data_IF_206854758977
#
_entry.id   IF_206854758977
#
_cell.length_a   1.000
_cell.length_b   1.000
_cell.length_c   1.000
_cell.angle_alpha   90.00
_cell.angle_beta   90.00
_cell.angle_gamma   90.00
#
_symmetry.space_group_name_H-M   'P 1'
#
loop_
_entity.id
_entity.type
_entity.pdbx_description
1 polymer ?
#
# COMPACT_ATOMS: atom_id res chain seq x y z
N UNK A 1 32.45 -9.13 -3.22
CA UNK A 1 31.13 -9.67 -3.35
C UNK A 1 30.95 -10.89 -3.40
N UNK A 2 30.69 -11.69 -2.56
CA UNK A 2 30.53 -13.12 -2.95
C UNK A 2 28.92 -13.10 -3.35
N UNK A 3 28.71 -13.75 -4.53
CA UNK A 3 27.46 -14.27 -4.55
C UNK A 3 26.52 -15.02 -3.63
N UNK A 4 25.55 -14.44 -3.66
CA UNK A 4 24.16 -15.33 -2.92
C UNK A 4 24.05 -16.85 -3.55
N UNK A 5 24.69 -17.65 -3.43
CA UNK A 5 24.55 -19.11 -4.19
C UNK A 5 23.03 -19.95 -3.94
N UNK A 6 22.46 -19.40 -2.78
CA UNK A 6 21.27 -20.21 -2.24
C UNK A 6 20.28 -19.84 -3.45
N UNK A 7 20.46 -18.29 -4.13
CA UNK A 7 19.36 -17.79 -4.99
C UNK A 7 19.33 -18.66 -6.37
N UNK A 8 20.41 -18.47 -6.65
CA UNK A 8 20.81 -19.36 -7.88
C UNK A 8 20.45 -20.99 -8.00
N UNK A 9 20.88 -21.76 -7.10
CA UNK A 9 20.14 -23.27 -6.68
C UNK A 9 18.95 -23.39 -6.78
N UNK A 10 18.20 -22.56 -6.20
CA UNK A 10 16.43 -22.56 -6.26
C UNK A 10 15.76 -22.36 -7.93
N UNK A 11 16.78 -21.05 -8.68
CA UNK A 11 16.75 -20.59 -10.12
C UNK A 11 16.47 -22.30 -10.97
N UNK A 12 17.88 -22.95 -10.67
CA UNK A 12 18.36 -24.03 -10.99
C UNK A 12 17.25 -25.31 -11.33
N UNK A 13 16.78 -25.35 -10.05
CA UNK A 13 16.13 -26.44 -9.75
C UNK A 13 14.49 -26.60 -10.37
N UNK A 14 14.32 -25.49 -10.73
CA UNK A 14 12.68 -25.07 -11.26
C UNK A 14 12.52 -24.96 -12.49
N UNK A 15 14.10 -24.87 -13.22
CA UNK A 15 13.67 -24.71 -15.08
C UNK A 15 13.61 -26.45 -15.41
N UNK A 16 13.77 -27.67 -14.39
CA UNK A 16 13.84 -29.19 -14.83
C UNK A 16 12.49 -30.10 -14.91
N UNK A 17 11.76 -29.77 -14.49
CA UNK A 17 10.22 -30.55 -14.52
C UNK A 17 9.11 -29.86 -14.21
N UNK A 18 8.78 -28.31 -15.51
CA UNK A 18 7.42 -27.60 -15.27
C UNK A 18 5.91 -28.45 -15.33
N UNK A 19 6.30 -29.46 -15.96
CA UNK A 19 4.85 -30.34 -15.72
C UNK A 19 4.58 -31.07 -14.23
N UNK A 20 5.64 -31.75 -14.15
CA UNK A 20 5.34 -32.34 -12.47
C UNK A 20 5.27 -31.23 -11.73
N UNK A 21 6.01 -29.69 -11.58
CA UNK A 21 5.33 -28.50 -10.55
C UNK A 21 3.95 -28.19 -10.60
N UNK A 22 3.35 -28.04 -11.98
CA UNK A 22 1.93 -27.70 -12.54
C UNK A 22 0.90 -28.69 -11.67
N UNK A 23 1.45 -30.22 -11.80
CA UNK A 23 0.63 -31.23 -11.08
C UNK A 23 0.76 -31.06 -9.66
N UNK A 24 2.03 -30.41 -9.00
CA UNK A 24 1.97 -30.74 -7.53
C UNK A 24 1.37 -29.33 -7.05
N UNK A 25 1.01 -28.05 -7.77
CA UNK A 25 0.80 -27.17 -7.21
C UNK A 25 -1.10 -27.39 -8.03
N UNK A 26 -1.39 -27.95 -8.72
CA UNK A 26 -3.16 -28.67 -9.42
C UNK A 26 -3.59 -29.02 -8.05
N UNK A 27 -2.36 -30.01 -7.73
CA UNK A 27 -2.85 -31.12 -6.51
C UNK A 27 -3.43 -30.49 -4.95
N UNK A 28 -2.55 -29.75 -4.82
CA UNK A 28 -2.65 -28.53 -3.54
C UNK A 28 -3.98 -27.65 -3.72
N UNK A 29 -4.04 -27.62 -4.74
CA UNK A 29 -5.45 -26.14 -5.01
C UNK A 29 -6.72 -27.07 -5.05
N UNK A 30 -6.51 -28.42 -5.18
CA UNK A 30 -7.72 -28.93 -5.41
C UNK A 30 -8.00 -29.86 -3.83
N UNK A 31 -6.53 -30.03 -3.25
CA UNK A 31 -6.53 -29.92 -1.36
C UNK A 31 -7.30 -29.29 -0.19
N UNK A 32 -6.79 -28.09 -1.05
CA UNK A 32 -7.33 -26.80 -0.67
C UNK A 32 -8.91 -26.18 -1.12
N UNK A 33 -9.60 -26.94 -1.35
CA UNK A 33 -11.06 -26.15 -2.13
C UNK A 33 -12.04 -27.24 -2.03
N UNK A 34 -12.89 -26.56 -1.15
CA UNK A 34 -14.08 -27.99 -0.95
C UNK A 34 -15.21 -26.93 -1.78
N UNK A 35 -16.24 -27.92 -2.63
CA UNK A 35 -17.22 -27.59 -2.73
C UNK A 35 -18.30 -28.17 -3.03
N UNK A 36 -20.08 -27.96 -2.64
CA UNK A 36 -20.93 -28.29 -2.50
C UNK A 36 -21.10 -29.35 -3.00
N UNK A 37 -21.79 -30.25 -3.07
CA UNK A 37 -22.78 -30.84 -3.83
C UNK A 37 -23.61 -30.65 -5.42
N UNK A 38 -24.36 -29.77 -4.33
CA UNK A 38 -25.14 -28.37 -5.48
C UNK A 38 -24.13 -27.28 -6.05
N UNK A 39 -23.18 -27.33 -6.00
CA UNK A 39 -21.95 -26.14 -6.59
C UNK A 39 -22.34 -24.62 -5.91
N UNK A 40 -23.59 -24.78 -5.28
CA UNK A 40 -23.99 -23.28 -4.56
C UNK A 40 -22.83 -22.68 -3.05
N UNK A 41 -22.49 -23.86 -2.73
CA UNK A 41 -21.05 -23.29 -1.48
C UNK A 41 -20.04 -23.66 -2.16
N UNK A 42 -18.80 -22.97 -2.15
CA UNK A 42 -17.82 -23.20 -2.02
C UNK A 42 -16.43 -22.16 -1.23
N UNK A 43 -15.41 -22.89 -0.84
CA UNK A 43 -14.53 -22.36 -0.29
C UNK A 43 -13.13 -22.87 -0.46
N UNK A 44 -12.53 -21.71 -1.08
CA UNK A 44 -11.10 -22.11 -1.27
C UNK A 44 -10.03 -21.27 -0.05
N UNK A 45 -8.54 -22.25 -0.12
CA UNK A 45 -7.63 -21.36 1.11
C UNK A 45 -6.71 -21.75 -0.43
N UNK A 46 -5.68 -20.58 -0.40
CA UNK A 46 -4.87 -20.05 -1.25
C UNK A 46 -3.69 -19.77 -0.58
N UNK A 47 -2.82 -19.36 -1.12
CA UNK A 47 -1.44 -18.45 -0.37
C UNK A 47 0.12 -17.96 -1.67
N UNK A 48 0.65 -17.10 -1.21
CA UNK A 48 1.23 -16.07 -1.89
C UNK A 48 2.79 -16.25 -0.58
N UNK A 49 3.75 -17.05 -0.93
CA UNK A 49 4.90 -16.89 -0.32
C UNK A 49 5.69 -16.12 -1.09
N UNK A 50 6.78 -15.00 0.03
CA UNK A 50 7.71 -14.40 -1.10
C UNK A 50 8.71 -14.31 -0.10
N UNK A 51 10.07 -14.52 -0.80
CA UNK A 51 11.18 -14.32 -0.26
C UNK A 51 11.86 -12.70 -1.05
N UNK A 52 12.15 -12.08 0.04
CA UNK A 52 12.56 -10.34 -0.42
C UNK A 52 14.02 -10.10 -0.10
N UNK A 53 15.16 -9.66 -0.79
CA UNK A 53 16.06 -8.41 -0.41
C UNK A 53 16.23 -7.89 -0.65
N UNK A 54 16.67 -6.73 0.31
CA UNK A 54 17.07 -5.56 -0.48
C UNK A 54 18.33 -5.44 -0.31
N UNK A 55 18.81 -4.01 -0.38
CA UNK A 55 20.49 -3.36 -0.63
C UNK A 55 19.91 -2.12 -0.75
N UNK A 56 20.34 -1.22 0.52
CA UNK A 56 20.45 0.16 0.50
C UNK A 56 21.26 0.78 0.62
N UNK A 57 22.16 2.00 0.05
CA UNK A 57 22.93 3.32 -0.11
C UNK A 57 22.63 3.91 1.15
N UNK A 58 21.73 3.64 1.87
CA UNK A 58 21.30 4.37 3.66
C UNK A 58 19.65 3.79 4.19
N UNK A 59 19.73 3.95 5.14
CA UNK A 59 18.33 3.08 5.76
C UNK A 59 17.37 3.56 4.65
N UNK A 60 16.82 1.63 5.15
CA UNK A 60 15.59 1.71 4.06
C UNK A 60 14.46 3.11 4.12
N UNK A 61 14.04 3.84 2.95
CA UNK A 61 13.22 4.75 3.16
C UNK A 61 11.35 3.86 3.17
N UNK A 62 10.43 4.71 3.74
CA UNK A 62 9.57 4.58 3.50
C UNK A 62 8.65 3.29 5.21
N UNK A 63 8.21 2.84 4.01
CA UNK A 63 7.34 1.46 5.30
C UNK A 63 8.17 1.00 5.71
N UNK A 64 9.16 0.31 4.39
CA UNK A 64 10.04 -0.95 4.27
C UNK A 64 11.20 -0.31 5.43
N UNK A 65 11.19 -0.71 6.81
CA UNK A 65 12.45 -0.44 8.05
C UNK A 65 13.59 -1.44 7.77
N UNK A 66 14.64 -0.45 8.17
CA UNK A 66 16.00 -1.48 8.63
C UNK A 66 16.95 -0.38 8.59
N UNK A 67 17.74 -0.80 9.96
CA UNK A 67 18.64 -0.09 10.38
C UNK A 67 19.75 -0.54 9.53
N UNK A 68 19.59 -1.35 8.79
CA UNK A 68 21.08 -1.89 8.11
C UNK A 68 21.17 -1.72 6.43
N UNK A 69 21.49 -1.35 5.84
CA UNK A 69 21.91 -1.40 4.60
C UNK A 69 21.48 -2.86 3.82
N UNK A 70 20.84 -3.72 4.36
CA UNK A 70 20.76 -5.18 3.83
C UNK A 70 19.49 -5.65 4.61
N UNK A 71 18.09 -5.92 3.84
CA UNK A 71 17.30 -6.30 4.50
C UNK A 71 17.03 -7.78 4.19
N UNK A 72 16.56 -9.22 4.57
CA UNK A 72 16.08 -10.34 4.08
C UNK A 72 14.33 -10.22 4.96
N UNK A 73 13.57 -10.54 3.86
CA UNK A 73 11.87 -10.67 4.15
C UNK A 73 11.32 -11.11 3.58
N UNK A 74 11.14 -12.51 4.50
CA UNK A 74 10.37 -13.59 3.84
C UNK A 74 9.04 -13.48 4.51
N UNK A 75 7.82 -13.78 3.70
CA UNK A 75 6.54 -13.27 3.94
C UNK A 75 5.57 -14.26 3.42
N UNK A 76 4.71 -14.54 4.08
CA UNK A 76 3.47 -15.61 3.82
C UNK A 76 1.98 -15.16 4.16
N UNK A 77 1.11 -14.88 2.90
CA UNK A 77 0.17 -14.28 2.90
C UNK A 77 -0.87 -15.23 2.63
N UNK A 78 -2.00 -16.14 3.79
CA UNK A 78 -2.44 -16.88 3.27
C UNK A 78 -4.32 -16.18 3.27
N UNK A 79 -5.16 -16.48 1.99
CA UNK A 79 -6.13 -16.43 1.93
C UNK A 79 -7.00 -17.53 1.73
N UNK A 80 -8.52 -17.01 2.38
CA UNK A 80 -9.69 -17.96 2.40
C UNK A 80 -10.55 -17.05 1.62
N UNK A 81 -10.66 -17.34 0.81
CA UNK A 81 -12.16 -17.07 0.26
C UNK A 81 -12.97 -18.29 0.25
N UNK A 82 -14.70 -17.47 0.73
CA UNK A 82 -15.85 -18.54 0.69
C UNK A 82 -17.33 -17.84 0.46
N UNK A 83 -17.77 -18.36 -0.43
CA UNK A 83 -18.94 -18.25 -1.51
C UNK A 83 -20.38 -19.23 -0.64
N UNK A 84 -21.15 -18.60 -0.52
CA UNK A 84 -22.73 -19.14 -0.39
C UNK A 84 -23.41 -18.95 -1.57
N UNK A 85 -24.40 -19.25 -2.05
CA UNK A 85 -24.99 -19.01 -3.46
C UNK A 85 -24.34 -17.95 -4.32
N UNK A 86 -25.06 -16.85 -5.23
CA UNK A 86 -24.72 -15.97 -5.96
C UNK A 86 -24.49 -14.32 -5.09
N UNK A 87 -24.83 -14.87 -3.83
CA UNK A 87 -25.03 -13.54 -2.88
C UNK A 87 -24.29 -13.22 -1.97
N UNK A 88 -23.63 -14.12 -1.38
CA UNK A 88 -22.64 -13.96 -0.51
C UNK A 88 -20.97 -14.50 -0.72
N UNK A 89 -20.43 -13.82 0.14
CA UNK A 89 -18.81 -13.86 -0.39
C UNK A 89 -18.16 -13.63 0.65
N UNK A 90 -17.37 -14.32 1.27
CA UNK A 90 -16.90 -13.54 2.29
C UNK A 90 -14.67 -14.08 1.88
N UNK A 91 -14.56 -13.32 2.62
CA UNK A 91 -12.76 -13.93 2.29
C UNK A 91 -12.19 -13.34 3.81
N UNK A 92 -10.70 -13.60 3.71
CA UNK A 92 -10.04 -13.18 4.82
C UNK A 92 -8.36 -13.29 4.08
N UNK A 93 -7.68 -12.62 4.69
CA UNK A 93 -6.24 -12.61 4.33
C UNK A 93 -5.35 -12.34 5.94
N UNK A 94 -4.60 -13.47 6.39
CA UNK A 94 -3.07 -13.33 6.77
C UNK A 94 -1.94 -13.55 6.50
N UNK A 95 -1.36 -12.51 7.20
CA UNK A 95 -0.11 -12.54 6.43
C UNK A 95 0.81 -13.14 7.75
N UNK A 96 1.87 -13.53 7.31
CA UNK A 96 3.09 -14.14 8.29
C UNK A 96 4.11 -12.84 7.80
N UNK A 97 5.05 -12.34 8.46
CA UNK A 97 6.41 -11.42 8.12
C UNK A 97 6.76 -10.88 9.44
N UNK A 98 8.14 -10.12 9.08
CA UNK A 98 8.41 -9.51 10.02
C UNK A 98 7.46 -8.08 10.61
N UNK A 99 6.45 -7.64 10.09
CA UNK A 99 5.77 -6.75 10.37
C UNK A 99 5.69 -5.98 9.63
N UNK A 100 5.62 -4.40 9.54
CA UNK A 100 5.71 -3.13 9.48
C UNK A 100 7.29 -2.82 9.66
N UNK A 101 8.14 -2.96 10.29
CA UNK A 101 9.32 -2.77 10.58
C UNK A 101 10.05 -4.12 10.73
N UNK A 102 10.61 -4.59 9.66
CA UNK A 102 10.47 -5.73 9.31
C UNK A 102 11.96 -6.15 9.93
N UNK A 103 12.93 -5.01 10.54
CA UNK A 103 14.83 -5.06 10.24
C UNK A 103 15.14 -5.60 11.46
N UNK A 104 14.14 -5.75 12.92
CA UNK A 104 14.76 -6.01 14.20
C UNK A 104 13.56 -6.97 14.92
N UNK A 105 12.31 -7.48 14.27
CA UNK A 105 11.31 -7.92 15.13
C UNK A 105 11.37 -9.62 14.28
N UNK A 106 11.01 -10.36 15.23
CA UNK A 106 10.67 -11.73 14.85
C UNK A 106 9.85 -12.07 13.92
N UNK A 107 9.23 -13.40 13.18
CA UNK A 107 8.13 -13.71 12.15
C UNK A 107 6.53 -13.04 13.17
N UNK A 108 5.67 -12.50 13.24
CA UNK A 108 4.50 -12.07 13.30
C UNK A 108 3.82 -12.28 12.33
N UNK A 109 2.15 -12.70 13.14
CA UNK A 109 0.74 -13.62 11.93
C UNK A 109 0.30 -12.03 12.45
N UNK A 110 -0.49 -11.82 11.55
CA UNK A 110 -1.61 -10.87 11.34
C UNK A 110 -2.78 -10.59 10.69
N UNK A 111 -4.00 -10.21 10.68
CA UNK A 111 -5.26 -10.03 10.31
C UNK A 111 -5.16 -9.25 9.24
N UNK A 112 -4.51 -8.78 8.10
CA UNK A 112 -4.84 -7.50 6.82
C UNK A 112 -6.31 -7.36 6.32
N UNK A 113 -6.88 -8.28 6.31
CA UNK A 113 -7.85 -7.99 5.48
C UNK A 113 -8.92 -9.34 6.21
N UNK A 114 -9.73 -8.89 6.33
CA UNK A 114 -11.48 -9.93 5.99
C UNK A 114 -12.74 -8.94 6.33
N UNK A 115 -13.45 -9.99 5.24
CA UNK A 115 -15.17 -8.86 4.99
C UNK A 115 -15.69 -9.73 4.50
N UNK A 116 -17.45 -9.46 4.64
CA UNK A 116 -18.57 -10.49 3.88
C UNK A 116 -19.16 -8.85 3.04
N UNK A 117 -19.36 -10.13 1.94
CA UNK A 117 -19.92 -9.10 0.61
C UNK A 117 -20.90 -9.60 0.09
N UNK A 118 -22.09 -8.94 0.42
CA UNK A 118 -23.49 -9.11 0.12
C UNK A 118 -23.81 -8.57 -1.25
N UNK A 119 -24.15 -9.30 -2.51
CA UNK A 119 -24.50 -8.99 -3.42
C UNK A 119 -26.11 -8.81 -3.35
N UNK A 120 -26.27 -7.30 -3.55
CA UNK A 120 -28.18 -7.04 -3.27
C UNK A 120 -28.73 -7.19 -4.66
N UNK A 121 -28.27 -7.19 -5.93
CA UNK A 121 -28.96 -7.73 -7.15
C UNK A 121 -28.05 -8.72 -7.81
N UNK A 122 -28.99 -10.19 -7.58
CA UNK A 122 -28.43 -10.93 -8.91
C UNK A 122 -27.41 -10.54 -10.15
N UNK A 123 -27.87 -9.56 -10.98
CA UNK A 123 -26.68 -9.11 -11.76
C UNK A 123 -25.53 -8.73 -11.17
N UNK A 124 -25.05 -8.50 -9.64
CA UNK A 124 -23.94 -7.90 -9.49
C UNK A 124 -23.41 -6.60 -8.96
N UNK A 125 -24.59 -5.71 -9.80
CA UNK A 125 -24.53 -4.66 -10.50
C UNK A 125 -24.09 -3.69 -8.47
N UNK A 126 -24.73 -3.57 -7.73
CA UNK A 126 -24.75 -3.39 -6.85
C UNK A 126 -24.66 -4.38 -5.26
N UNK A 127 -23.83 -4.35 -4.52
CA UNK A 127 -23.37 -5.19 -3.54
C UNK A 127 -22.56 -4.02 -2.14
N UNK A 128 -23.16 -4.54 -0.85
CA UNK A 128 -22.37 -3.91 0.57
C UNK A 128 -21.27 -4.67 0.85
N UNK A 129 -20.50 -4.52 1.72
CA UNK A 129 -19.21 -5.34 2.06
C UNK A 129 -18.35 -4.56 3.54
N UNK A 130 -18.98 -5.41 4.16
CA UNK A 130 -18.72 -5.05 6.19
C UNK A 130 -17.22 -5.86 6.57
N UNK A 131 -16.40 -5.00 7.23
CA UNK A 131 -15.09 -5.74 7.58
C UNK A 131 -14.06 -5.24 7.45
N UNK A 132 -13.26 -5.31 7.40
CA UNK A 132 -11.66 -4.46 7.81
C UNK A 132 -10.89 -4.90 5.97
N UNK A 133 -10.72 -3.69 5.64
CA UNK A 133 -11.04 -4.18 3.81
C UNK A 133 -9.58 -3.11 3.51
N UNK A 134 -9.20 -2.88 2.23
CA UNK A 134 -8.59 -2.21 1.41
C UNK A 134 -9.56 -1.40 0.91
N UNK A 135 -8.88 0.24 1.25
CA UNK A 135 -9.71 1.29 0.88
C UNK A 135 -9.87 1.65 -0.63
N UNK A 136 -11.06 1.90 -0.87
CA UNK A 136 -11.34 2.12 -2.20
C UNK A 136 -10.70 3.50 -3.03
N UNK A 137 -10.16 4.18 -2.27
CA UNK A 137 -9.17 5.64 -2.66
C UNK A 137 -7.86 4.67 -3.70
N UNK A 138 -8.51 5.14 -4.95
CA UNK A 138 -7.25 4.99 -6.16
C UNK A 138 -7.24 3.53 -6.57
N UNK A 139 -6.20 3.15 -7.11
CA UNK A 139 -6.26 1.90 -8.45
C UNK A 139 -4.98 0.83 -7.87
N UNK A 140 -3.65 1.45 -7.22
CA UNK A 140 -2.66 0.43 -6.76
C UNK A 140 -2.99 -0.21 -5.89
N UNK A 141 -4.17 0.25 -5.06
CA UNK A 141 -4.60 -0.95 -4.10
C UNK A 141 -5.31 -2.02 -4.38
N UNK A 142 -5.33 -2.13 -5.14
CA UNK A 142 -6.34 -3.31 -6.42
C UNK A 142 -5.28 -4.57 -6.71
N UNK A 143 -3.55 -3.64 -7.01
CA UNK A 143 -2.77 -4.40 -7.37
C UNK A 143 -1.84 -4.57 -6.75
N UNK A 144 -1.92 -4.31 -4.94
CA UNK A 144 -0.66 -4.44 -4.26
C UNK A 144 0.02 -5.45 -4.05
N UNK A 145 -1.18 -6.54 -3.95
CA UNK A 145 -0.03 -7.55 -4.15
C UNK A 145 1.21 -8.30 -4.99
N UNK A 146 2.37 -8.68 -3.76
CA UNK A 146 3.44 -9.15 -4.83
C UNK A 146 3.03 -9.70 -6.54
N UNK A 147 1.98 -10.42 -6.38
CA UNK A 147 2.09 -11.21 -7.52
C UNK A 147 1.43 -10.51 -8.86
N UNK A 148 0.34 -9.34 -8.15
CA UNK A 148 0.15 -8.43 -9.53
C UNK A 148 1.06 -7.07 -9.42
N UNK A 149 1.96 -6.48 -8.49
CA UNK A 149 2.28 -5.45 -8.36
C UNK A 149 3.66 -5.35 -9.31
N UNK A 150 3.99 -4.66 -10.64
CA UNK A 150 5.22 -4.90 -11.06
C UNK A 150 6.54 -4.65 -10.30
N UNK A 151 6.52 -4.11 -9.28
CA UNK A 151 7.43 -3.90 -8.41
C UNK A 151 7.68 -4.12 -6.94
N UNK A 152 8.48 -4.13 -6.37
CA UNK A 152 8.56 -4.75 -5.19
C UNK A 152 8.49 -3.42 -4.14
N UNK A 153 8.36 -2.48 -4.32
CA UNK A 153 8.10 -1.68 -3.04
C UNK A 153 6.56 -0.46 -4.14
N UNK A 154 5.92 -0.12 -3.16
CA UNK A 154 5.19 0.64 -3.48
C UNK A 154 5.60 1.84 -3.98
N UNK A 155 4.31 3.18 -4.67
CA UNK A 155 4.63 3.93 -5.27
C UNK A 155 4.64 5.09 -3.94
N UNK A 156 5.71 6.61 -3.77
CA UNK A 156 5.62 7.17 -2.96
C UNK A 156 4.54 7.62 -2.13
N UNK A 157 3.19 8.27 -2.85
CA UNK A 157 1.97 8.32 -2.07
C UNK A 157 1.84 7.25 -0.68
N UNK A 158 2.48 5.74 -1.29
CA UNK A 158 1.43 4.60 -0.26
C UNK A 158 2.79 4.28 0.35
N UNK A 159 4.34 4.87 0.85
CA UNK A 159 5.07 4.58 1.44
C UNK A 159 5.73 5.74 1.50
N UNK A 160 6.17 6.78 1.10
CA UNK A 160 7.02 7.72 1.48
C UNK A 160 6.35 8.17 3.34
N UNK A 161 7.02 7.97 3.96
CA UNK A 161 7.11 8.49 5.55
C UNK A 161 7.41 10.29 5.68
N UNK A 162 6.17 11.00 5.74
CA UNK A 162 6.56 12.37 5.92
C UNK A 162 6.36 13.08 7.07
N UNK A 163 6.77 14.22 7.69
CA UNK A 163 6.45 14.98 8.93
C UNK A 163 5.32 14.39 9.71
N UNK A 164 4.08 13.82 9.35
CA UNK A 164 2.98 13.95 9.96
C UNK A 164 3.22 12.82 11.14
N UNK A 165 2.81 13.11 12.70
CA UNK A 165 2.73 12.58 13.54
C UNK A 165 0.84 12.23 14.18
N UNK A 166 0.90 11.45 14.22
CA UNK A 166 -0.86 11.08 14.96
C UNK A 166 -0.53 10.57 15.97
N UNK A 167 0.52 10.33 17.14
CA UNK A 167 0.47 10.14 18.61
C UNK A 167 0.50 11.49 19.23
N UNK A 168 0.86 12.88 18.61
CA UNK A 168 1.05 13.87 19.66
C UNK A 168 0.31 15.04 18.69
N UNK A 169 -0.18 16.13 19.10
CA UNK A 169 -0.54 17.53 18.07
C UNK A 169 1.07 18.31 17.89
N UNK A 170 1.39 18.85 16.83
CA UNK A 170 2.54 19.71 16.88
C UNK A 170 2.14 21.08 18.16
N UNK A 171 3.54 21.73 18.48
CA UNK A 171 3.20 23.00 18.88
C UNK A 171 2.78 23.98 18.60
N UNK A 172 3.61 24.07 17.51
CA UNK A 172 4.18 24.97 16.20
C UNK A 172 4.42 24.45 15.16
N UNK A 173 4.73 25.49 14.15
CA UNK A 173 5.12 25.33 12.61
C UNK A 173 6.49 24.72 13.13
N UNK A 174 7.72 25.59 13.54
CA UNK A 174 8.78 24.70 14.02
C UNK A 174 8.89 23.47 14.35
N UNK A 175 7.84 23.35 15.27
CA UNK A 175 7.54 21.51 15.72
C UNK A 175 7.49 20.88 14.33
N UNK A 176 6.96 21.22 13.15
CA UNK A 176 6.52 20.45 11.98
C UNK A 176 8.05 20.52 11.17
N UNK A 177 8.36 22.14 10.73
CA UNK A 177 9.50 22.03 10.33
C UNK A 177 10.96 21.49 11.00
N UNK A 178 10.73 21.01 12.23
CA UNK A 178 11.91 20.14 13.09
C UNK A 178 11.97 18.81 12.89
N UNK A 179 10.62 17.93 13.09
CA UNK A 179 10.51 16.73 12.15
C UNK A 179 10.13 16.45 10.66
N UNK A 180 10.10 17.15 10.09
CA UNK A 180 10.89 17.59 8.26
C UNK A 180 12.42 17.28 8.72
N UNK A 181 13.25 18.01 8.95
CA UNK A 181 14.74 18.43 8.95
C UNK A 181 14.78 16.71 10.01
N UNK A 182 15.00 16.76 11.02
CA UNK A 182 15.60 15.52 11.54
C UNK A 182 15.53 13.95 10.89
N UNK A 183 15.26 14.04 8.70
CA UNK A 183 15.40 13.48 8.32
C UNK A 183 16.66 13.58 7.52
N UNK A 184 17.25 14.41 7.92
CA UNK A 184 18.35 15.21 6.99
C UNK A 184 20.18 15.02 7.52
N UNK A 185 20.05 15.59 8.95
CA UNK A 185 20.97 15.86 9.74
C UNK A 185 21.51 14.98 10.63
N UNK A 186 20.45 14.21 11.08
CA UNK A 186 20.93 13.50 12.42
C UNK A 186 21.92 11.61 12.09
N UNK A 187 22.79 11.51 12.80
CA UNK A 187 23.04 10.00 12.85
C UNK A 187 22.06 9.23 12.33
N UNK A 188 22.76 8.15 11.83
CA UNK A 188 21.28 7.12 11.35
C UNK A 188 20.56 6.50 12.32
N UNK A 189 20.87 6.73 14.06
CA UNK A 189 20.01 6.48 15.15
C UNK A 189 18.85 7.31 15.27
N UNK A 190 18.71 8.50 14.99
CA UNK A 190 18.21 9.64 15.48
C UNK A 190 16.88 8.98 14.78
N UNK A 191 17.02 9.52 13.24
CA UNK A 191 16.07 8.99 12.56
C UNK A 191 15.59 7.94 11.92
N UNK A 192 15.84 6.72 12.88
CA UNK A 192 15.22 5.47 12.78
C UNK A 192 14.40 5.61 14.31
N UNK A 193 14.81 6.49 15.23
CA UNK A 193 14.14 6.63 16.30
C UNK A 193 12.47 7.03 16.34
N UNK A 194 12.73 7.84 15.38
CA UNK A 194 11.25 9.08 14.83
C UNK A 194 10.54 7.92 13.71
N UNK A 195 10.96 7.09 12.79
CA UNK A 195 10.06 7.04 12.18
C UNK A 195 9.16 5.67 12.40
N UNK A 196 8.79 5.49 13.38
CA UNK A 196 7.23 4.78 13.98
C UNK A 196 6.23 5.87 14.33
N UNK A 197 6.75 7.30 14.03
CA UNK A 197 5.95 8.36 14.79
C UNK A 197 5.25 8.97 13.65
N UNK A 198 5.85 8.27 11.75
CA UNK A 198 5.60 9.10 10.88
C UNK A 198 4.49 8.69 10.19
N UNK A 199 3.85 9.58 9.30
CA UNK A 199 2.91 8.94 8.21
C UNK A 199 3.05 9.35 7.59
N UNK A 200 2.64 8.23 6.23
CA UNK A 200 2.58 8.50 4.72
C UNK A 200 1.23 9.34 4.28
N UNK A 201 1.32 9.56 3.20
CA UNK A 201 -0.25 10.24 2.21
C UNK A 201 -1.11 9.33 2.45
N UNK A 202 -0.91 7.93 1.93
CA UNK A 202 -2.01 6.74 2.04
C UNK A 202 -1.19 5.32 3.05
N UNK A 203 -1.13 4.76 3.67
CA UNK A 203 -0.55 3.64 4.39
C UNK A 203 -0.64 2.18 3.74
N UNK A 204 0.36 2.03 2.46
CA UNK A 204 -0.09 1.45 1.70
C UNK A 204 -1.48 0.94 1.19
N UNK A 205 -2.47 -0.08 1.38
CA UNK A 205 -3.57 -0.29 1.26
C UNK A 205 -4.63 0.11 2.06
N UNK A 206 -4.38 0.46 3.02
CA UNK A 206 -5.34 1.25 4.08
C UNK A 206 -6.60 0.20 4.38
N UNK A 207 -5.88 -1.00 5.61
CA UNK A 207 -7.31 -1.95 6.00
C UNK A 207 -7.84 -1.43 6.68
N UNK A 208 -8.54 -0.21 7.28
CA UNK A 208 -9.39 -0.08 7.98
C UNK A 208 -10.95 -0.69 8.03
N UNK A 209 -11.40 -0.75 9.56
CA UNK A 209 -12.67 -1.86 9.63
C UNK A 209 -13.34 -1.07 8.86
N UNK A 210 -14.62 -0.84 8.29
CA UNK A 210 -15.44 -0.01 7.70
C UNK A 210 -16.92 -1.34 7.08
N UNK A 211 -17.45 -0.14 6.48
CA UNK A 211 -18.81 -0.47 5.22
C UNK A 211 -18.66 0.00 4.18
N UNK A 212 -18.45 -0.98 3.13
CA UNK A 212 -18.68 0.00 1.85
C UNK A 212 -19.86 -0.51 0.85
N UNK A 213 -20.42 0.83 0.12
CA UNK A 213 -21.24 0.18 -0.79
C UNK A 213 -21.04 0.30 -2.11
N UNK A 214 -20.89 -0.67 -3.15
CA UNK A 214 -20.33 -0.62 -4.72
C UNK A 214 -21.28 -0.88 -5.67
N UNK A 215 -21.49 -0.11 -6.66
CA UNK A 215 -22.85 0.20 -8.01
C UNK A 215 -22.10 0.39 -9.11
N UNK A 216 -22.69 -0.83 -10.04
CA UNK A 216 -21.94 -0.10 -11.60
C UNK A 216 -23.31 0.00 -12.54
N UNK A 217 -23.23 0.66 -12.93
CA UNK A 217 -23.97 1.49 -13.97
C UNK A 217 -23.97 1.59 -15.38
N UNK A 218 -23.55 0.37 -16.59
CA UNK A 218 -22.98 0.65 -17.76
C UNK A 218 -21.62 0.87 -17.23
N UNK A 219 -21.21 1.89 -18.01
CA UNK A 219 -19.67 1.80 -17.87
C UNK A 219 -19.17 2.90 -16.41
N UNK A 220 -20.17 3.42 -15.84
CA UNK A 220 -20.04 3.89 -14.21
C UNK A 220 -19.38 3.06 -13.33
N UNK A 221 -18.79 3.43 -12.39
CA UNK A 221 -18.56 2.30 -11.44
C UNK A 221 -18.52 3.22 -10.20
N UNK A 222 -19.58 2.93 -8.94
CA UNK A 222 -19.80 4.43 -8.12
C UNK A 222 -19.06 3.32 -6.51
N UNK A 223 -18.53 3.95 -5.64
CA UNK A 223 -18.68 3.31 -4.29
C UNK A 223 -18.02 4.50 -3.51
N UNK A 224 -18.72 3.94 -2.13
CA UNK A 224 -18.43 4.92 -0.96
C UNK A 224 -18.22 4.06 0.27
N UNK A 225 -17.42 4.52 0.89
CA UNK A 225 -17.33 3.62 2.42
C UNK A 225 -17.21 5.02 3.57
N UNK A 226 -17.27 4.25 5.02
CA UNK A 226 -16.99 4.52 5.91
C UNK A 226 -16.07 3.69 6.90
N UNK A 227 -15.73 4.23 7.01
CA UNK A 227 -14.09 3.19 8.01
C UNK A 227 -13.88 4.28 9.30
N UNK A 228 -13.22 3.38 10.51
CA UNK A 228 -12.87 3.86 11.97
C UNK A 228 -11.60 4.67 11.71
N UNK A 229 -10.93 4.68 10.20
CA UNK A 229 -9.49 4.98 10.52
C UNK A 229 -9.07 5.97 9.37
N UNK A 230 -8.85 6.79 9.20
CA UNK A 230 -8.13 7.92 7.83
C UNK A 230 -7.02 6.70 7.14
N UNK A 231 -6.64 7.41 5.64
CA UNK A 231 -5.61 6.53 4.72
C UNK A 231 -4.48 6.80 5.78
N UNK A 232 -4.24 7.61 5.89
CA UNK A 232 -2.59 7.63 6.55
C UNK A 232 -2.28 7.00 7.52
N UNK A 233 -3.59 6.43 8.51
CA UNK A 233 -3.62 5.73 9.83
C UNK A 233 -2.57 4.62 9.63
N UNK A 234 -1.73 4.02 10.68
CA UNK A 234 -1.09 3.00 10.81
C UNK A 234 -1.89 1.80 11.02
N UNK A 235 -1.43 0.94 11.12
CA UNK A 235 -1.78 -0.74 10.88
C UNK A 235 -2.87 -1.06 12.35
N UNK A 236 -1.80 -0.21 13.23
CA UNK A 236 -2.97 -0.09 15.10
C UNK A 236 -4.33 0.27 15.02
N UNK A 237 -4.21 1.25 14.46
CA UNK A 237 -5.53 1.76 14.28
C UNK A 237 -6.65 1.08 13.19
N UNK A 238 -6.55 0.23 12.71
CA UNK A 238 -7.14 -0.26 11.91
C UNK A 238 -8.12 -1.42 12.28
N UNK A 239 -8.51 -1.69 13.75
CA UNK A 239 -8.83 -2.69 14.34
C UNK A 239 -10.27 -1.81 14.78
N UNK A 240 -11.36 -2.95 15.00
CA UNK A 240 -12.40 -2.42 15.32
C UNK A 240 -12.32 -1.75 17.20
N UNK A 241 -12.36 -0.36 16.97
CA UNK A 241 -12.41 0.52 18.33
C UNK A 241 -13.67 1.60 18.57
N UNK A 242 -14.22 1.12 19.64
CA UNK A 242 -15.48 2.32 20.05
C UNK A 242 -14.91 3.88 19.73
N UNK A 243 -13.75 4.28 20.33
CA UNK A 243 -13.07 5.93 20.12
C UNK A 243 -12.75 6.07 18.63
N UNK A 244 -12.58 5.21 17.65
CA UNK A 244 -12.57 5.70 16.17
C UNK A 244 -13.74 5.78 15.53
N UNK A 245 -14.70 4.70 15.87
CA UNK A 245 -16.00 5.56 15.11
C UNK A 245 -17.08 6.92 15.74
N UNK A 246 -16.43 7.60 16.89
CA UNK A 246 -16.47 8.76 17.41
C UNK A 246 -16.49 9.49 15.64
N UNK A 247 -15.20 9.33 15.06
CA UNK A 247 -14.66 10.48 13.87
C UNK A 247 -14.91 9.70 12.75
N UNK A 248 -15.83 9.04 12.24
CA UNK A 248 -15.68 7.71 11.27
C UNK A 248 -14.38 8.81 9.77
N UNK A 249 -13.93 8.09 8.78
CA UNK A 249 -13.18 8.87 7.61
C UNK A 249 -14.33 8.04 6.55
N UNK A 250 -14.66 9.29 6.08
CA UNK A 250 -15.56 8.86 4.70
C UNK A 250 -15.15 9.38 3.58
N UNK A 251 -15.28 7.83 2.37
CA UNK A 251 -14.91 7.80 1.31
C UNK A 251 -15.63 8.19 0.04
N UNK A 252 -15.08 8.14 -1.05
CA UNK A 252 -16.53 8.21 -2.34
C UNK A 252 -15.35 7.86 -3.53
N UNK A 253 -15.45 6.67 -4.69
CA UNK A 253 -14.88 7.16 -5.78
C UNK A 253 -16.20 6.96 -7.29
N UNK A 254 -15.93 6.97 -8.19
CA UNK A 254 -16.58 7.51 -9.50
C UNK A 254 -15.39 6.94 -10.34
N UNK A 255 -15.86 5.82 -11.36
CA UNK A 255 -14.61 5.58 -12.11
C UNK A 255 -15.38 5.14 -13.45
N UNK A 256 -14.73 5.56 -14.37
CA UNK A 256 -15.41 5.84 -15.47
C UNK A 256 -14.72 4.42 -16.58
N UNK A 257 -14.90 3.61 -16.95
CA UNK A 257 -14.89 2.08 -17.83
C UNK A 257 -15.28 2.29 -18.91
N UNK A 258 -14.98 3.22 -19.93
CA UNK A 258 -15.31 3.14 -21.80
C UNK A 258 -14.95 2.18 -22.25
N UNK A 259 -14.02 1.29 -21.97
CA UNK A 259 -13.96 -0.01 -22.83
C UNK A 259 -13.54 -0.95 -21.75
N UNK A 260 -12.94 -2.08 -22.34
CA UNK A 260 -11.94 -3.04 -21.21
C UNK A 260 -10.88 -2.77 -21.48
N UNK A 261 -10.28 -1.57 -22.50
CA UNK A 261 -8.89 -1.38 -22.15
C UNK A 261 -8.34 -0.06 -21.35
N UNK A 262 -9.40 1.05 -21.06
CA UNK A 262 -9.32 2.01 -20.33
C UNK A 262 -10.11 1.67 -18.97
N UNK A 263 -9.80 2.81 -18.41
CA UNK A 263 -10.39 2.95 -16.72
C UNK A 263 -9.97 4.05 -16.72
N UNK A 264 -10.76 5.56 -15.67
CA UNK A 264 -10.49 6.42 -15.14
C UNK A 264 -11.59 6.14 -14.28
N UNK A 265 -10.77 7.23 -12.90
CA UNK A 265 -11.58 7.68 -11.94
C UNK A 265 -11.09 8.80 -11.05
N UNK A 266 -11.59 9.14 -9.79
CA UNK A 266 -11.56 10.09 -9.13
C UNK A 266 -12.14 9.83 -7.51
N UNK A 267 -11.33 10.07 -7.12
CA UNK A 267 -11.94 9.64 -5.50
C UNK A 267 -11.56 10.63 -4.42
N UNK A 268 -11.88 11.15 -3.29
CA UNK A 268 -11.84 11.39 -2.10
C UNK A 268 -12.12 10.99 -1.05
N UNK A 269 -11.74 10.78 0.05
CA UNK A 269 -11.74 10.86 1.32
C UNK A 269 -11.17 11.72 2.65
N UNK A 270 -11.77 11.87 3.44
CA UNK A 270 -11.85 12.96 4.74
C UNK A 270 -11.99 12.36 5.81
N UNK A 271 -11.02 12.10 6.85
CA UNK A 271 -10.97 11.33 8.24
C UNK A 271 -10.28 11.80 9.53
N UNK A 272 -10.34 11.65 10.74
CA UNK A 272 -9.47 12.37 11.59
C UNK A 272 -8.08 11.24 11.78
N UNK A 273 -6.96 11.87 11.68
CA UNK A 273 -5.89 11.05 11.11
C UNK A 273 -4.59 10.69 12.85
N UNK A 274 -5.48 12.58 13.63
CA UNK A 274 -4.73 11.68 15.16
C UNK A 274 -5.29 10.42 15.95
N UNK A 275 -4.67 10.02 16.61
CA UNK A 275 -4.52 8.84 17.77
C UNK A 275 -5.20 9.31 19.07
N UNK A 276 -5.85 8.39 19.54
CA UNK A 276 -6.33 9.04 20.73
C UNK A 276 -5.28 9.38 21.63
N UNK A 277 -3.87 9.40 21.82
CA UNK A 277 -2.72 9.57 22.24
C UNK A 277 -2.40 10.88 22.46
N UNK A 278 -3.05 11.74 21.22
CA UNK A 278 -2.82 13.28 20.85
C UNK A 278 -3.76 14.25 21.66
N UNK A 279 -4.78 13.20 22.35
CA UNK A 279 -5.41 13.91 22.94
C UNK A 279 -5.06 14.86 24.39
N UNK A 280 -4.09 14.70 24.82
CA UNK A 280 -3.13 15.44 25.72
C UNK A 280 -2.26 16.30 25.24
N UNK A 281 -2.05 16.67 24.06
CA UNK A 281 -1.47 17.49 23.03
C UNK A 281 -2.12 18.61 21.98
N UNK A 282 -3.59 18.19 22.63
CA UNK A 282 -4.25 18.97 21.67
C UNK A 282 -4.74 20.76 22.06
N UNK A 283 -5.01 21.62 21.09
CA UNK A 283 -5.04 23.16 21.90
C UNK A 283 -6.59 22.65 22.73
N UNK A 284 -7.04 23.45 23.94
CA UNK A 284 -7.91 23.76 24.85
C UNK A 284 -9.43 24.06 23.93
N UNK A 285 -10.44 23.35 24.20
CA UNK A 285 -11.58 23.37 23.32
C UNK A 285 -11.41 22.53 22.41
N UNK A 286 -10.59 21.78 21.66
CA UNK A 286 -10.73 21.02 20.34
C UNK A 286 -10.55 19.46 20.97
N UNK A 287 -11.08 19.21 19.57
CA UNK A 287 -11.23 17.49 19.47
C UNK A 287 -10.60 16.67 18.28
N UNK A 288 -10.47 15.59 18.52
CA UNK A 288 -9.47 14.46 17.18
C UNK A 288 -10.28 14.91 16.14
N UNK A 289 -11.59 15.20 16.10
CA UNK A 289 -12.35 15.38 14.37
C UNK A 289 -11.83 16.69 14.05
N UNK A 290 -11.51 17.65 14.58
CA UNK A 290 -11.35 18.55 14.20
C UNK A 290 -10.17 18.64 13.25
N UNK A 291 -9.20 17.85 13.33
CA UNK A 291 -8.01 17.93 12.96
C UNK A 291 -8.00 16.53 11.77
N UNK A 292 -8.87 16.59 10.36
CA UNK A 292 -8.50 15.79 9.35
C UNK A 292 -7.76 15.79 8.20
N UNK A 293 -7.12 14.52 8.01
CA UNK A 293 -6.45 14.45 6.54
C UNK A 293 -7.94 14.51 5.39
N UNK A 294 -7.86 15.20 4.81
CA UNK A 294 -8.34 14.98 3.02
C UNK A 294 -7.65 14.76 2.37
N UNK A 295 -8.01 13.80 1.47
CA UNK A 295 -7.13 13.19 0.35
C UNK A 295 -7.97 13.36 -0.74
N UNK A 296 -7.63 13.59 -2.13
CA UNK A 296 -8.16 13.86 -3.47
C UNK A 296 -7.19 13.63 -4.52
N UNK A 297 -7.80 12.21 -5.36
CA UNK A 297 -7.45 11.14 -6.54
C UNK A 297 -7.89 11.16 -7.22
N UNK A 298 -7.24 11.62 -8.55
CA UNK A 298 -7.45 11.29 -9.90
C UNK A 298 -6.16 10.26 -10.29
N UNK A 299 -7.46 8.73 -11.03
CA UNK A 299 -6.61 7.65 -11.67
C UNK A 299 -7.08 7.30 -13.08
N UNK A 300 -5.93 7.46 -13.76
CA UNK A 300 -5.91 6.41 -15.02
C UNK A 300 -5.41 4.89 -15.28
N UNK A 301 -5.68 4.13 -16.01
CA UNK A 301 -5.15 2.71 -16.12
C UNK A 301 -5.54 2.57 -17.90
N UNK A 302 -4.67 2.23 -18.67
CA UNK A 302 -4.89 1.52 -19.82
C UNK A 302 -3.78 0.32 -20.41
N UNK A 303 -4.71 -0.99 -20.86
CA UNK A 303 -3.99 -1.81 -21.34
C UNK A 303 -3.99 -2.28 -22.57
N UNK A 304 -3.11 -2.39 -23.90
CA UNK A 304 -2.68 -2.17 -24.96
C UNK A 304 -2.49 -3.60 -25.51
N UNK A 305 -2.29 -4.33 -26.50
CA UNK A 305 -1.44 -5.25 -26.49
C UNK A 305 -0.84 -6.22 -25.71
N UNK A 306 0.76 -5.41 -25.62
CA UNK A 306 1.84 -5.67 -24.44
C UNK A 306 1.96 -4.84 -23.37
N UNK A 307 1.55 -3.73 -23.44
CA UNK A 307 1.17 -2.82 -22.61
C UNK A 307 0.37 -2.54 -21.58
N UNK A 308 0.55 -2.13 -20.62
CA UNK A 308 -0.11 -1.73 -19.29
C UNK A 308 0.49 -0.52 -18.72
N UNK A 309 -0.36 0.76 -18.35
CA UNK A 309 -0.06 1.60 -17.76
C UNK A 309 -1.01 2.11 -16.88
N UNK A 310 -0.22 2.90 -16.09
CA UNK A 310 -1.43 3.33 -14.74
C UNK A 310 -0.32 4.72 -14.19
N UNK A 311 -1.41 5.33 -13.56
CA UNK A 311 -1.17 6.66 -13.17
C UNK A 311 -2.06 7.22 -12.44
N UNK A 312 -1.57 7.77 -10.76
CA UNK A 312 -2.45 8.07 -9.97
C UNK A 312 -1.79 9.95 -9.72
N UNK A 313 -2.59 10.75 -9.48
CA UNK A 313 -2.16 12.35 -8.91
C UNK A 313 -2.82 12.20 -7.77
N UNK A 314 -2.33 12.39 -6.68
CA UNK A 314 -3.05 12.26 -5.00
C UNK A 314 -2.61 14.09 -4.43
N UNK A 315 -3.71 13.84 -3.62
CA UNK A 315 -3.27 15.58 -3.36
C UNK A 315 -4.11 15.16 -2.13
N UNK A 316 -3.01 15.44 -0.99
CA UNK A 316 -3.00 14.94 0.43
C UNK A 316 -2.89 16.27 1.31
N UNK A 317 -4.23 16.33 2.28
CA UNK A 317 -4.12 17.86 2.63
C UNK A 317 -4.21 17.39 4.50
N UNK A 318 -3.26 17.79 5.52
CA UNK A 318 -3.88 18.03 7.09
C UNK A 318 -4.21 18.77 7.29
N UNK A 319 -4.94 19.02 8.42
CA UNK A 319 -5.08 19.98 9.42
C UNK A 319 -4.88 19.82 10.86
N UNK A 320 -3.07 20.52 10.49
CA UNK A 320 -2.58 20.26 11.93
C UNK A 320 -3.00 21.47 12.91
N UNK A 321 -3.03 20.74 14.79
CA UNK A 321 -2.87 21.61 15.54
C UNK A 321 -2.69 22.73 15.74
N UNK A 322 -2.56 24.26 15.79
CA UNK A 322 -2.13 25.53 15.82
C UNK A 322 -1.08 25.53 14.65
N UNK A 323 -1.19 24.91 13.46
CA UNK A 323 -0.40 25.30 12.45
C UNK A 323 -1.36 25.83 11.12
N UNK A 324 -2.28 24.63 11.12
CA UNK A 324 -3.55 25.20 10.14
C UNK A 324 -2.83 24.02 8.81
N UNK A 325 -3.00 24.29 7.52
CA UNK A 325 -2.63 23.27 6.62
C UNK A 325 -1.87 22.84 5.94
N UNK A 326 -1.09 21.81 5.69
CA UNK A 326 -0.63 21.06 5.26
C UNK A 326 -1.29 20.42 3.79
N UNK A 327 -0.08 20.42 2.59
CA UNK A 327 -0.71 20.47 1.34
C UNK A 327 0.65 19.50 0.96
N UNK A 328 0.29 18.12 0.56
CA UNK A 328 1.23 17.28 -0.23
C UNK A 328 0.82 17.18 -1.59
N UNK A 329 1.40 17.06 -2.64
CA UNK A 329 0.99 16.73 -4.30
C UNK A 329 2.36 14.95 -4.10
N UNK A 330 1.60 14.34 -4.80
CA UNK A 330 1.98 13.07 -4.95
C UNK A 330 1.98 12.49 -6.47
N UNK A 331 2.43 12.37 -7.47
CA UNK A 331 2.33 12.05 -8.54
C UNK A 331 2.88 10.22 -8.63
N UNK A 332 2.51 9.46 -9.42
CA UNK A 332 3.16 8.08 -9.77
C UNK A 332 3.00 7.63 -11.69
N UNK A 333 3.64 7.66 -12.33
CA UNK A 333 3.36 7.03 -13.64
C UNK A 333 4.53 5.84 -14.13
N UNK A 334 3.24 4.29 -13.86
CA UNK A 334 4.05 3.06 -14.63
C UNK A 334 3.34 2.39 -15.59
N UNK A 335 4.46 1.64 -16.53
CA UNK A 335 4.31 1.45 -17.68
C UNK A 335 4.90 -0.29 -17.36
N UNK A 336 4.42 -1.14 -17.74
CA UNK A 336 4.89 -2.62 -18.01
C UNK A 336 4.84 -2.91 -19.24
N UNK A 337 5.55 -3.44 -19.93
CA UNK A 337 5.87 -4.23 -20.84
C UNK A 337 6.00 -5.51 -20.85
N UNK A 338 5.05 -6.56 -21.58
CA UNK A 338 5.23 -7.96 -21.98
C UNK A 338 6.25 -8.43 -22.99
N UNK A 339 7.58 -8.45 -22.67
CA UNK A 339 8.49 -8.91 -23.57
C UNK A 339 8.37 -10.45 -24.37
N UNK A 340 7.61 -11.37 -23.80
CA UNK A 340 7.15 -12.46 -24.23
C UNK A 340 6.35 -13.32 -23.22
N UNK A 341 5.43 -14.16 -23.13
CA UNK A 341 5.12 -15.11 -22.17
C UNK A 341 5.35 -15.06 -20.62
N UNK A 342 6.91 -15.24 -21.10
CA UNK A 342 7.48 -15.61 -19.73
C UNK A 342 8.44 -13.64 -18.99
N UNK A 343 8.95 -12.85 -19.92
CA UNK A 343 9.61 -11.75 -19.30
C UNK A 343 8.55 -11.06 -19.82
N UNK A 344 8.32 -9.85 -18.66
CA UNK A 344 8.08 -8.64 -18.65
C UNK A 344 9.20 -7.53 -17.85
N UNK A 345 9.18 -5.83 -18.17
CA UNK A 345 9.77 -5.64 -17.68
C UNK A 345 8.91 -3.91 -17.53
N UNK A 346 9.04 -3.35 -15.99
CA UNK A 346 8.35 -2.34 -15.80
C UNK A 346 9.11 -1.20 -15.54
N UNK A 347 8.40 0.22 -15.80
CA UNK A 347 8.97 1.49 -15.50
C UNK A 347 8.72 2.15 -15.04
N UNK A 348 8.72 3.03 -13.34
CA UNK A 348 7.80 3.82 -12.69
C UNK A 348 8.60 4.95 -12.57
N UNK A 349 8.11 6.06 -12.65
CA UNK A 349 8.35 7.33 -12.24
C UNK A 349 7.17 8.10 -11.07
N UNK A 350 8.11 8.52 -9.87
CA UNK A 350 7.32 9.14 -8.98
C UNK A 350 7.74 10.97 -8.24
N UNK A 351 7.11 11.25 -8.57
CA UNK A 351 6.90 12.72 -7.79
C UNK A 351 6.12 12.93 -6.85
N UNK A 352 6.75 13.41 -5.49
CA UNK A 352 5.92 14.24 -4.20
C UNK A 352 6.66 15.45 -4.05
N UNK A 353 5.89 16.37 -3.56
CA UNK A 353 6.01 17.70 -3.32
C UNK A 353 5.30 18.19 -2.15
N UNK A 354 5.49 19.14 -1.57
CA UNK A 354 5.83 19.69 -0.26
C UNK A 354 4.93 21.16 -0.36
N UNK A 355 3.62 21.57 0.22
CA UNK A 355 3.53 23.30 0.48
C UNK A 355 4.06 23.50 1.69
N UNK A 356 3.73 24.83 1.56
CA UNK A 356 5.04 25.86 2.31
C UNK A 356 3.98 26.09 4.27
N UNK A 357 4.56 25.81 4.80
CA UNK A 357 3.81 26.46 6.26
C UNK A 357 4.63 28.14 6.55
N UNK A 358 4.07 28.97 7.07
CA UNK A 358 4.25 30.08 8.08
C UNK A 358 4.86 29.78 9.08
N UNK A 359 6.40 30.02 9.09
CA UNK A 359 7.14 30.27 10.88
C UNK A 359 6.79 31.11 11.25
N UNK A 360 7.48 30.84 12.69
CA UNK A 360 7.71 32.61 13.61
C UNK A 360 7.83 33.54 13.14
N UNK A 361 8.71 33.99 12.40
CA UNK A 361 9.15 34.68 11.29
C UNK A 361 8.34 35.66 10.15
N UNK A 362 6.96 34.56 10.23
CA UNK A 362 6.10 35.02 8.70
C UNK A 362 6.75 34.45 7.87
N UNK A 363 7.49 33.57 7.34
CA UNK A 363 8.32 33.59 6.18
C UNK A 363 7.91 31.98 5.97
N UNK A 364 7.28 32.04 4.54
CA UNK A 364 7.37 30.59 3.65
C UNK A 364 8.16 29.63 3.62
N UNK A 365 7.64 28.32 4.55
CA UNK A 365 9.03 27.12 4.26
C UNK A 365 8.54 25.57 4.19
N UNK A 366 8.36 25.37 3.52
CA UNK A 366 8.22 23.87 2.66
C UNK A 366 8.13 22.94 4.28
N UNK A 367 6.95 22.55 4.52
CA UNK A 367 6.89 21.51 5.55
C UNK A 367 7.41 19.95 5.10
N UNK A 368 8.12 20.10 4.11
CA UNK A 368 8.51 18.63 3.90
C UNK A 368 9.58 18.57 2.61
N UNK A 369 10.53 17.94 2.21
CA UNK A 369 11.14 17.93 1.53
C UNK A 369 10.97 17.50 -0.21
N UNK A 370 11.19 18.23 -1.62
CA UNK A 370 10.20 17.33 -2.56
C UNK A 370 11.38 16.14 -2.91
N UNK A 371 10.58 15.00 -3.44
CA UNK A 371 11.07 13.89 -4.34
C UNK A 371 10.98 13.60 -4.97
N UNK A 372 11.94 12.88 -5.97
CA UNK A 372 11.35 12.12 -6.85
C UNK A 372 12.28 10.72 -6.78
N UNK A 373 11.54 9.78 -7.50
CA UNK A 373 12.39 7.69 -7.72
C UNK A 373 11.74 7.80 -8.88
N UNK A 374 12.76 7.37 -9.70
CA UNK A 374 12.71 6.54 -10.97
C UNK A 374 13.08 5.02 -10.19
N UNK A 375 11.87 3.75 -10.94
CA UNK A 375 12.12 2.57 -10.95
C UNK A 375 12.17 1.56 -11.86
N UNK A 376 13.19 0.65 -12.04
CA UNK A 376 13.18 -0.24 -13.44
C UNK A 376 13.57 -1.86 -12.28
N UNK A 377 11.86 -2.17 -12.89
CA UNK A 377 12.07 -3.72 -12.70
C UNK A 377 11.27 -4.59 -13.95
N UNK A 378 12.63 -5.87 -14.18
CA UNK A 378 12.56 -6.72 -15.03
C UNK A 378 11.68 -7.82 -14.19
N UNK A 379 10.65 -8.36 -14.70
CA UNK A 379 10.48 -9.80 -13.87
C UNK A 379 10.43 -10.67 -14.88
N UNK A 380 10.44 -12.38 -13.95
CA UNK A 380 10.48 -13.27 -15.27
C UNK A 380 9.41 -14.44 -14.35
N UNK A 381 8.72 -14.72 -14.77
CA UNK A 381 7.60 -16.14 -14.71
C UNK A 381 8.39 -17.19 -15.13
N UNK A 382 8.30 -18.29 -14.45
CA UNK A 382 9.17 -19.40 -14.32
C UNK A 382 7.69 -20.46 -15.02
N UNK A 383 6.46 -20.10 -14.33
CA UNK A 383 5.66 -21.10 -14.37
C UNK A 383 4.33 -19.95 -13.70
N UNK A 384 3.05 -20.52 -14.13
CA UNK A 384 1.67 -19.94 -13.45
C UNK A 384 2.00 -19.55 -12.06
N UNK A 385 2.77 -20.45 -11.49
CA UNK A 385 2.96 -20.43 -9.94
C UNK A 385 4.06 -19.84 -9.51
N UNK A 386 5.15 -19.49 -10.03
CA UNK A 386 6.73 -19.11 -9.37
C UNK A 386 6.71 -17.77 -10.46
N UNK A 387 7.05 -16.72 -10.27
CA UNK A 387 7.97 -15.48 -10.56
C UNK A 387 8.78 -14.94 -9.82
N UNK A 388 9.86 -14.35 -10.42
CA UNK A 388 10.57 -13.52 -9.76
C UNK A 388 10.66 -12.04 -10.50
N UNK A 389 11.22 -11.25 -9.70
CA UNK A 389 12.06 -9.96 -10.09
C UNK A 389 12.75 -9.00 -9.35
N UNK A 390 13.37 -8.61 -10.19
CA UNK A 390 14.33 -7.27 -9.82
C UNK A 390 13.74 -6.32 -9.88
N UNK A 391 14.54 -5.12 -8.80
CA UNK A 391 14.19 -3.97 -9.07
C UNK A 391 15.26 -3.15 -8.87
N UNK A 392 15.69 -1.90 -9.19
CA UNK A 392 16.23 -0.87 -9.27
C UNK A 392 15.85 0.54 -8.98
N UNK A 393 15.93 0.91 -7.73
CA UNK A 393 15.67 2.60 -7.88
C UNK A 393 16.47 3.58 -7.60
N UNK A 394 16.37 4.50 -8.12
CA UNK A 394 17.06 6.10 -7.97
C UNK A 394 16.13 6.67 -7.16
N UNK A 395 16.47 7.68 -6.00
CA UNK A 395 15.56 8.73 -5.76
C UNK A 395 16.32 9.45 -5.28
N UNK A 396 15.96 10.88 -5.41
CA UNK A 396 16.48 12.34 -5.02
C UNK A 396 15.50 12.93 -4.19
N UNK A 397 15.88 13.35 -3.41
CA UNK A 397 15.21 14.47 -1.61
C UNK A 397 16.04 15.73 -1.82
N UNK A 398 14.86 16.73 -2.05
CA UNK A 398 15.85 17.66 -1.59
C UNK A 398 16.75 18.18 -0.32
N UNK A 399 17.81 18.65 -0.85
CA UNK A 399 18.14 18.99 0.25
C UNK A 399 19.78 17.87 0.74
N UNK A 400 19.73 17.15 0.12
CA UNK A 400 19.96 15.33 0.25
C UNK A 400 21.73 16.14 -0.76
N UNK A 401 22.45 15.35 0.12
CA UNK A 401 23.76 15.71 -1.18
C UNK A 401 24.05 14.87 -2.03
N UNK A 402 23.58 13.74 -2.26
CA UNK A 402 23.75 12.34 -3.37
C UNK A 402 22.22 11.54 -3.44
N UNK A 403 21.95 10.83 -4.29
CA UNK A 403 21.24 10.23 -4.63
C UNK A 403 20.60 8.76 -3.79
N UNK A 404 20.33 8.51 -3.53
CA UNK A 404 20.00 6.79 -2.98
C UNK A 404 19.31 6.30 -3.92
N UNK A 405 20.32 5.07 -3.61
CA UNK A 405 19.67 3.63 -4.46
C UNK A 405 18.99 2.37 -3.73
N UNK A 406 18.42 1.87 -4.28
CA UNK A 406 17.50 0.71 -3.91
C UNK A 406 17.77 -0.45 -5.11
N UNK A 407 18.33 -1.61 -4.27
CA UNK A 407 18.61 -3.13 -5.35
C UNK A 407 17.37 -3.56 -3.77
N UNK A 408 16.68 -4.35 -4.88
CA UNK A 408 15.88 -5.40 -4.78
C UNK A 408 15.63 -6.37 -5.18
N UNK A 409 15.22 -7.83 -4.94
CA UNK A 409 15.20 -8.75 -5.59
C UNK A 409 13.90 -10.00 -4.87
N UNK A 410 12.89 -10.24 -5.41
CA UNK A 410 11.66 -11.17 -4.86
C UNK A 410 11.66 -12.46 -5.91
N UNK A 411 11.68 -13.34 -4.94
CA UNK A 411 10.55 -14.77 -5.79
C UNK A 411 9.31 -14.62 -5.09
N UNK A 412 8.09 -14.75 -5.89
CA UNK A 412 6.86 -15.29 -5.29
C UNK A 412 6.61 -16.46 -5.84
N UNK A 413 6.03 -17.40 -4.87
CA UNK A 413 5.42 -18.77 -5.13
C UNK A 413 3.89 -18.59 -4.84
N UNK A 414 3.01 -18.96 -5.56
CA UNK A 414 1.50 -18.58 -5.05
C UNK A 414 0.79 -20.46 -5.29
N UNK A 415 -0.21 -20.28 -4.71
CA UNK A 415 -0.26 -22.00 -4.38
C UNK A 415 -1.98 -22.00 -4.08
#
# INVERSE_FOLDING_TARGET
MKPCRGVLLILLLAATNIQAEEEFFDSISQALSIQSASGNQAARLSGIFDLEGYAFSQPAPGLIQSRRERLFNPRLSVFLDAQSGRRLYAFSQVRFDRGFDPSDKGLRGRIDEYALRIQLREDGRLGIQVGQFATIVGRWTLRHTSWENPFITAPLAYEHLTAMWDSAAARSTETILKWAHLRGSSTSAQENADRHLRLPVIWGPSYATGAAVFGRLNSFEIAAEIKNASLSSRPDAWNIDHDAWSHPTLSARLGFRPSMAWNFGVSASSGSYLLSSARRTLPPGTSLEDYRQTVAMLDASCAWRHFQAWVELVHGRFEIPRVGLADTISAFMEIKYKLTPRWAAAVRINRQTFGDLRNSQNVSVPWGRDIWRADFAPTVRFSPNIQAKLQYSIQEEEGRPHAQHIGAGQVTIRF
#
